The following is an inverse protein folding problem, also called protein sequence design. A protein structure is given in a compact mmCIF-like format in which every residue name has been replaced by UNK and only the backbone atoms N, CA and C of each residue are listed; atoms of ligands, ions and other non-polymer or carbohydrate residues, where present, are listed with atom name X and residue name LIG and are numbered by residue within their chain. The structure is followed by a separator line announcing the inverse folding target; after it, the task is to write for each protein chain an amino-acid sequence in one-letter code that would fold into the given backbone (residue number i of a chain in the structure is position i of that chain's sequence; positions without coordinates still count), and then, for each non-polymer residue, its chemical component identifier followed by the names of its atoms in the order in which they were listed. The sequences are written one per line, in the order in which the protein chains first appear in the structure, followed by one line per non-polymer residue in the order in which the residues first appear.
data_IF_547393099842
#
_entry.id   IF_547393099842
#
_cell.length_a   1.000
_cell.length_b   1.000
_cell.length_c   1.000
_cell.angle_alpha   90.00
_cell.angle_beta   90.00
_cell.angle_gamma   90.00
#
_symmetry.space_group_name_H-M   'P 1'
#
loop_
_entity.id
_entity.type
_entity.pdbx_description
1 polymer ?
#
# COMPACT_ATOMS: atom_id res chain seq x y z
N UNK A 1 27.79 -21.77 8.07
CA UNK A 1 26.53 -22.20 7.89
C UNK A 1 25.38 -21.94 6.65
N UNK A 2 25.08 -22.58 6.16
CA UNK A 2 24.81 -24.20 5.57
C UNK A 2 24.51 -23.56 3.97
N UNK A 3 25.08 -24.17 2.66
CA UNK A 3 25.05 -25.22 1.82
C UNK A 3 23.59 -26.04 2.23
N UNK A 4 23.53 -25.90 0.63
CA UNK A 4 23.09 -27.20 0.11
C UNK A 4 21.35 -27.66 -0.13
N UNK A 5 20.91 -28.60 -0.90
CA UNK A 5 20.20 -29.65 -1.54
C UNK A 5 18.45 -29.25 -1.46
N UNK A 6 18.08 -30.04 -2.81
CA UNK A 6 18.20 -31.12 -3.43
C UNK A 6 17.35 -31.17 -4.52
N UNK A 7 17.92 -31.82 -5.82
CA UNK A 7 17.30 -32.53 -6.67
C UNK A 7 17.71 -33.73 -7.21
N UNK A 8 17.54 -34.72 -6.62
CA UNK A 8 17.77 -36.40 -7.55
C UNK A 8 16.82 -36.68 -7.87
N UNK A 9 17.36 -37.44 -8.65
CA UNK A 9 16.83 -39.14 -9.82
C UNK A 9 15.50 -38.00 -10.60
N UNK A 10 15.96 -38.45 -11.76
CA UNK A 10 15.40 -39.73 -12.67
C UNK A 10 16.30 -39.72 -13.81
N UNK A 11 17.23 -40.62 -13.91
CA UNK A 11 17.80 -41.70 -14.79
C UNK A 11 16.36 -42.41 -15.27
N UNK A 12 16.10 -42.80 -16.58
CA UNK A 12 15.79 -44.14 -17.06
C UNK A 12 15.68 -43.67 -18.57
N UNK A 13 16.16 -44.95 -19.03
CA UNK A 13 15.85 -45.24 -20.91
C UNK A 13 16.82 -44.69 -21.72
N UNK A 14 17.95 -45.16 -21.89
CA UNK A 14 18.80 -45.28 -22.94
C UNK A 14 17.76 -46.04 -24.28
N UNK A 15 18.14 -45.80 -25.85
CA UNK A 15 18.27 -46.31 -26.71
C UNK A 15 19.11 -45.31 -28.13
N UNK A 16 19.68 -45.47 -28.85
CA UNK A 16 20.25 -44.84 -29.91
C UNK A 16 19.35 -44.94 -31.41
N UNK A 17 19.43 -44.39 -32.19
CA UNK A 17 19.17 -44.36 -33.60
C UNK A 17 18.45 -43.19 -34.62
N UNK A 18 18.47 -43.02 -35.91
CA UNK A 18 19.65 -42.74 -36.57
C UNK A 18 19.37 -41.00 -37.06
N UNK A 19 20.05 -40.05 -37.74
CA UNK A 19 20.42 -38.86 -38.66
C UNK A 19 19.15 -38.70 -39.30
N UNK A 20 18.50 -37.38 -39.31
CA UNK A 20 18.33 -36.37 -40.31
C UNK A 20 17.66 -35.46 -39.80
N UNK A 21 18.03 -34.19 -40.14
CA UNK A 21 17.80 -33.12 -40.44
C UNK A 21 18.17 -31.75 -39.94
N UNK A 22 18.76 -31.02 -40.74
CA UNK A 22 19.00 -29.26 -40.18
C UNK A 22 18.19 -28.84 -39.46
N UNK A 23 17.99 -28.50 -38.27
CA UNK A 23 17.13 -27.77 -37.92
C UNK A 23 18.23 -26.65 -36.15
N UNK A 24 18.68 -25.18 -37.38
CA UNK A 24 19.18 -24.62 -36.32
C UNK A 24 18.03 -24.08 -35.39
N UNK A 25 17.83 -24.55 -34.49
CA UNK A 25 16.88 -23.82 -33.23
C UNK A 25 17.70 -22.92 -32.65
N UNK A 26 18.18 -21.59 -33.60
CA UNK A 26 18.36 -21.01 -32.15
C UNK A 26 17.55 -20.12 -31.16
N UNK A 27 17.80 -20.72 -29.98
CA UNK A 27 17.66 -20.22 -28.89
C UNK A 27 17.28 -18.75 -28.78
N UNK A 28 16.47 -18.47 -29.08
CA UNK A 28 16.31 -16.76 -28.85
C UNK A 28 16.76 -16.26 -27.16
N UNK A 29 17.71 -16.56 -26.73
CA UNK A 29 18.17 -15.48 -25.27
C UNK A 29 16.98 -14.23 -25.60
N UNK A 30 15.41 -14.91 -25.29
CA UNK A 30 14.61 -13.72 -24.90
C UNK A 30 15.13 -12.59 -24.22
N UNK A 31 15.17 -11.60 -24.20
CA UNK A 31 15.71 -10.48 -23.73
C UNK A 31 15.29 -10.46 -22.28
N UNK A 32 16.48 -9.69 -21.60
CA UNK A 32 16.02 -9.96 -19.77
C UNK A 32 15.52 -8.04 -20.59
N UNK A 33 14.08 -8.67 -19.99
CA UNK A 33 13.46 -7.10 -19.69
C UNK A 33 14.09 -6.21 -19.17
N UNK A 34 14.89 -4.90 -19.01
CA UNK A 34 15.38 -4.38 -18.30
C UNK A 34 13.77 -3.75 -17.57
N UNK A 35 12.98 -4.54 -17.07
CA UNK A 35 12.22 -3.70 -15.96
C UNK A 35 12.85 -2.72 -15.23
N UNK A 36 12.98 -1.38 -15.81
CA UNK A 36 13.35 -1.00 -14.49
C UNK A 36 12.44 -0.42 -13.64
N UNK A 37 13.13 -0.91 -12.49
CA UNK A 37 12.24 -1.27 -11.70
C UNK A 37 11.90 0.32 -11.24
N UNK A 38 10.82 1.09 -11.46
CA UNK A 38 10.77 2.67 -10.72
C UNK A 38 10.57 2.41 -9.31
N UNK A 39 11.08 3.54 -8.50
CA UNK A 39 11.10 3.59 -7.69
C UNK A 39 9.66 4.18 -6.70
N UNK A 40 9.05 3.35 -6.10
CA UNK A 40 8.08 3.20 -5.48
C UNK A 40 7.95 3.79 -3.60
N UNK A 41 7.36 4.71 -3.89
CA UNK A 41 7.04 5.47 -2.18
C UNK A 41 6.29 4.29 -1.51
N UNK A 42 6.74 4.05 -0.69
CA UNK A 42 6.40 3.30 0.41
C UNK A 42 6.01 3.65 2.20
N UNK A 43 4.85 3.17 2.61
CA UNK A 43 4.01 4.56 3.60
C UNK A 43 3.31 3.22 4.21
N UNK A 44 3.97 2.72 5.57
CA UNK A 44 3.46 2.39 6.64
C UNK A 44 2.97 3.50 8.49
N UNK A 45 2.54 2.83 9.12
CA UNK A 45 2.37 3.17 10.48
C UNK A 45 2.78 2.14 11.71
N UNK A 46 2.57 3.42 12.79
CA UNK A 46 3.45 2.25 14.08
C UNK A 46 3.13 3.42 15.02
N UNK A 47 2.21 2.85 16.45
CA UNK A 47 2.09 3.56 17.61
C UNK A 47 3.15 3.53 18.73
N UNK A 48 4.41 2.38 18.06
CA UNK A 48 5.06 2.66 19.28
C UNK A 48 6.62 2.46 19.27
N UNK A 49 7.33 3.45 19.92
CA UNK A 49 8.92 3.29 19.60
C UNK A 49 9.51 2.35 19.57
N UNK A 50 9.44 1.27 19.92
CA UNK A 50 10.38 0.25 19.78
C UNK A 50 10.25 -0.59 18.40
N UNK A 51 8.66 -0.63 18.12
CA UNK A 51 8.20 -0.95 17.10
C UNK A 51 8.78 -0.28 16.08
N UNK A 52 8.50 1.55 15.69
CA UNK A 52 9.36 2.46 15.23
C UNK A 52 10.80 1.82 14.47
N UNK A 53 11.57 1.51 16.21
CA UNK A 53 13.22 0.95 15.69
C UNK A 53 12.97 -0.55 14.92
N UNK A 54 12.59 -0.96 15.35
CA UNK A 54 12.28 -2.34 14.71
C UNK A 54 12.28 -2.34 13.79
N UNK A 55 11.09 -1.65 12.75
CA UNK A 55 10.96 -1.26 11.65
C UNK A 55 11.85 -1.24 10.36
N UNK A 56 12.59 0.38 11.36
CA UNK A 56 13.54 0.92 10.78
C UNK A 56 14.79 -0.34 10.74
N UNK A 57 15.10 -0.90 11.62
CA UNK A 57 16.02 -2.09 11.34
C UNK A 57 16.32 -2.73 10.75
N UNK A 58 14.66 -3.25 10.29
CA UNK A 58 14.79 -4.27 9.60
C UNK A 58 14.49 -4.00 8.03
N UNK A 59 13.90 -2.51 7.53
CA UNK A 59 14.26 -1.96 6.37
C UNK A 59 16.00 -1.92 6.02
N UNK A 60 17.03 -1.59 6.91
CA UNK A 60 18.22 -1.50 6.94
C UNK A 60 19.04 -2.96 6.40
N UNK A 61 18.63 -3.78 7.47
CA UNK A 61 19.08 -4.97 6.85
C UNK A 61 19.07 -5.86 6.06
N UNK A 62 17.36 -5.82 5.22
CA UNK A 62 17.14 -6.03 4.15
C UNK A 62 17.56 -5.01 2.46
N UNK A 63 18.39 -3.73 2.74
CA UNK A 63 19.00 -2.97 2.23
C UNK A 63 17.86 -2.50 1.14
N UNK A 64 17.00 -2.45 1.39
CA UNK A 64 15.99 -1.39 1.16
C UNK A 64 15.65 -0.24 0.70
N UNK A 65 16.05 0.48 2.29
CA UNK A 65 17.03 1.81 2.19
C UNK A 65 18.63 1.57 2.51
N UNK A 66 18.94 2.81 1.99
CA UNK A 66 20.25 3.16 1.80
C UNK A 66 20.95 3.95 3.63
N UNK A 67 20.44 4.15 4.45
CA UNK A 67 20.41 5.09 5.00
C UNK A 67 19.28 5.39 6.30
N UNK A 68 19.17 5.25 7.65
CA UNK A 68 17.94 5.91 8.30
C UNK A 68 17.67 7.29 8.15
N UNK A 69 18.14 8.08 7.57
CA UNK A 69 17.89 9.78 6.85
C UNK A 69 16.98 9.22 6.11
N UNK A 70 17.31 8.42 4.86
CA UNK A 70 16.29 7.51 3.94
C UNK A 70 14.97 7.74 4.44
N UNK A 71 14.47 6.96 5.24
CA UNK A 71 13.09 7.52 6.08
C UNK A 71 12.77 8.42 6.43
N UNK A 72 11.87 8.77 5.84
CA UNK A 72 11.01 9.91 6.77
C UNK A 72 9.90 9.44 7.85
N UNK A 73 9.91 10.41 8.92
CA UNK A 73 8.90 10.03 9.99
C UNK A 73 8.26 11.18 10.32
N UNK A 74 7.00 10.83 10.33
CA UNK A 74 6.61 12.00 10.88
C UNK A 74 4.91 11.95 12.10
N UNK A 75 5.13 12.55 12.98
CA UNK A 75 4.16 12.22 14.29
C UNK A 75 2.72 12.63 13.19
N UNK A 76 2.17 12.05 13.59
CA UNK A 76 0.37 11.66 12.98
C UNK A 76 -0.78 11.70 14.31
N UNK A 77 -2.00 12.15 13.27
CA UNK A 77 -3.31 11.52 14.49
C UNK A 77 -3.98 10.87 13.38
N UNK A 78 -4.36 9.54 13.22
CA UNK A 78 -4.93 8.92 12.71
C UNK A 78 -6.58 8.46 12.96
N UNK A 79 -7.28 8.58 12.50
CA UNK A 79 -8.40 9.22 12.56
C UNK A 79 -9.39 7.70 11.81
N UNK A 80 -10.39 6.70 12.48
CA UNK A 80 -10.70 5.12 11.44
C UNK A 80 -12.08 5.14 12.13
N UNK A 81 -12.77 4.33 11.37
CA UNK A 81 -13.98 4.04 12.27
C UNK A 81 -13.66 2.90 12.72
N UNK A 82 -13.74 2.09 13.83
CA UNK A 82 -13.89 1.09 14.86
C UNK A 82 -14.62 0.68 15.85
N UNK A 83 -15.13 -0.49 16.06
CA UNK A 83 -16.10 -0.85 17.10
C UNK A 83 -17.33 -0.05 17.46
N UNK A 84 -17.58 0.44 16.10
CA UNK A 84 -19.18 1.72 15.82
C UNK A 84 -18.90 2.73 16.31
N UNK A 85 -17.95 3.53 16.78
CA UNK A 85 -17.23 4.78 17.01
C UNK A 85 -15.98 5.39 16.11
N UNK A 86 -15.45 6.35 15.66
CA UNK A 86 -14.47 7.02 15.44
C UNK A 86 -13.97 7.16 16.28
N UNK A 87 -12.41 6.33 16.00
CA UNK A 87 -11.19 6.30 16.68
C UNK A 87 -10.27 7.40 16.40
N UNK A 88 -9.20 8.03 17.52
CA UNK A 88 -8.65 8.64 16.99
C UNK A 88 -7.02 8.45 17.65
N UNK A 89 -6.38 7.88 17.03
CA UNK A 89 -4.86 7.39 17.56
C UNK A 89 -3.43 8.46 17.17
N UNK A 90 -2.81 8.27 18.43
CA UNK A 90 -1.17 8.86 17.63
C UNK A 90 -0.59 7.88 17.49
N UNK A 91 -0.34 8.64 16.22
CA UNK A 91 1.05 7.31 15.12
C UNK A 91 1.95 7.99 14.84
N UNK A 92 2.98 7.13 14.49
CA UNK A 92 4.00 7.70 14.14
C UNK A 92 3.90 7.02 12.12
N UNK A 93 3.99 7.90 11.56
CA UNK A 93 4.11 7.74 10.20
C UNK A 93 5.57 7.44 9.33
N UNK A 94 5.82 6.41 8.84
CA UNK A 94 7.23 5.87 8.37
C UNK A 94 6.99 5.97 6.86
N UNK A 95 7.79 6.75 5.98
CA UNK A 95 7.91 6.38 4.60
C UNK A 95 9.54 6.81 3.87
N UNK A 96 9.35 5.88 2.70
CA UNK A 96 10.72 5.36 2.35
C UNK A 96 10.67 5.50 0.85
N UNK A 97 11.26 5.39 -0.33
CA UNK A 97 11.25 4.90 -1.35
C UNK A 97 12.49 3.79 -1.53
N UNK A 98 11.69 2.94 -2.61
CA UNK A 98 12.27 1.24 -3.06
C UNK A 98 12.54 1.17 -4.27
N UNK A 99 12.65 0.21 -4.65
CA UNK A 99 12.99 -0.72 -5.81
C UNK A 99 11.90 -1.53 -5.97
N UNK A 100 11.33 -1.97 -4.91
CA UNK A 100 10.33 -3.28 -4.81
C UNK A 100 9.71 -3.07 -3.46
N UNK A 101 8.35 -3.00 -4.00
CA UNK A 101 7.00 -3.11 -3.31
C UNK A 101 7.03 -4.36 -2.31
N UNK A 102 7.37 -5.12 -3.10
CA UNK A 102 7.09 -6.61 -2.78
C UNK A 102 7.96 -6.99 -1.81
N UNK A 103 8.97 -6.96 -1.57
CA UNK A 103 10.23 -6.87 -0.88
C UNK A 103 10.11 -5.60 0.57
N UNK A 104 9.68 -5.06 0.41
CA UNK A 104 9.26 -3.75 1.52
C UNK A 104 7.78 -4.34 1.81
N UNK A 105 6.89 -4.83 1.47
CA UNK A 105 5.53 -5.50 2.40
C UNK A 105 6.19 -7.01 3.20
N UNK A 106 7.35 -7.61 2.95
CA UNK A 106 7.54 -8.65 3.50
C UNK A 106 8.25 -8.58 5.02
N UNK A 107 9.27 -7.67 4.52
CA UNK A 107 9.89 -6.97 5.79
C UNK A 107 9.40 -6.38 6.86
N UNK A 108 8.19 -5.55 5.96
CA UNK A 108 7.51 -4.80 7.25
C UNK A 108 6.40 -5.26 7.54
N UNK A 109 5.63 -6.66 7.08
CA UNK A 109 4.70 -7.44 7.46
C UNK A 109 5.47 -8.12 8.51
N UNK A 110 7.02 -8.60 8.39
CA UNK A 110 7.59 -9.52 9.36
C UNK A 110 7.87 -8.70 10.70
N UNK A 111 8.36 -7.36 10.44
CA UNK A 111 8.70 -6.71 11.53
C UNK A 111 7.47 -5.87 12.21
N UNK A 112 6.35 -5.75 11.81
CA UNK A 112 5.56 -4.88 12.39
C UNK A 112 4.95 -5.46 13.82
N UNK A 113 4.04 -4.35 14.59
CA UNK A 113 3.39 -4.60 15.76
C UNK A 113 1.44 -4.87 15.62
N UNK A 114 0.95 -4.45 14.76
CA UNK A 114 0.01 -5.01 14.12
C UNK A 114 -0.34 -6.03 13.59
N UNK A 115 -1.68 -6.52 13.84
CA UNK A 115 -2.18 -7.80 13.11
C UNK A 115 -2.48 -7.73 11.72
N UNK A 116 -2.86 -6.37 11.23
CA UNK A 116 -3.21 -5.78 9.78
C UNK A 116 -2.80 -4.15 9.46
N UNK A 117 -1.29 -4.34 9.51
CA UNK A 117 -0.75 -2.94 9.09
C UNK A 117 -1.38 -2.66 7.70
N UNK A 118 -1.33 -0.78 8.02
CA UNK A 118 -1.18 -0.15 6.64
C UNK A 118 -0.06 -0.51 5.82
N UNK A 119 0.39 -1.08 4.85
CA UNK A 119 1.45 -0.99 4.51
C UNK A 119 0.95 -0.84 3.01
N UNK A 120 1.43 0.70 2.40
CA UNK A 120 0.36 1.32 1.08
C UNK A 120 1.95 1.42 0.35
N UNK A 121 2.05 1.57 -1.15
CA UNK A 121 2.95 1.55 -2.05
C UNK A 121 2.11 2.63 -3.43
N UNK A 122 3.04 3.89 -3.62
CA UNK A 122 2.76 4.62 -4.90
C UNK A 122 2.55 3.71 -5.44
N UNK A 123 1.45 3.61 -6.81
CA UNK A 123 1.40 2.37 -7.68
C UNK A 123 -0.42 2.32 -8.33
N UNK A 124 -0.44 1.40 -9.40
CA UNK A 124 -1.76 0.92 -9.93
C UNK A 124 -1.65 1.63 -11.11
N UNK A 125 -2.88 1.29 -11.50
CA UNK A 125 -3.39 2.15 -12.56
C UNK A 125 -4.38 3.78 -12.24
N UNK A 126 -4.02 5.04 -12.92
CA UNK A 126 -5.05 6.19 -12.60
C UNK A 126 -6.21 5.95 -13.21
N UNK A 127 -6.82 4.99 -13.60
CA UNK A 127 -7.84 4.55 -14.69
C UNK A 127 -8.72 3.71 -13.73
N UNK A 128 -7.91 3.06 -13.23
CA UNK A 128 -8.82 1.18 -13.10
C UNK A 128 -8.19 1.07 -11.24
N UNK A 129 -7.15 1.76 -10.78
CA UNK A 129 -7.39 1.76 -9.54
C UNK A 129 -8.16 1.96 -8.96
N UNK A 130 -8.52 0.22 -7.74
CA UNK A 130 -9.71 0.93 -6.93
C UNK A 130 -9.39 1.33 -5.52
N UNK A 131 -8.51 1.49 -5.25
CA UNK A 131 -7.96 2.23 -4.30
C UNK A 131 -6.99 3.59 -3.84
N UNK A 132 -7.54 4.18 -3.30
CA UNK A 132 -6.83 5.70 -3.42
C UNK A 132 -6.01 6.43 -2.13
N UNK A 133 -5.20 7.47 -2.27
CA UNK A 133 -4.49 7.93 -1.74
C UNK A 133 -4.95 9.27 -1.48
N UNK A 134 -5.70 10.19 -1.23
CA UNK A 134 -6.00 11.99 -1.50
C UNK A 134 -5.01 12.31 -0.14
N UNK A 135 -4.58 13.53 -1.01
CA UNK A 135 -3.72 14.58 -0.36
C UNK A 135 -4.68 16.21 -0.43
N UNK A 136 -4.95 15.98 1.30
CA UNK A 136 -5.71 17.56 1.25
C UNK A 136 -4.35 18.42 2.09
N UNK A 137 -3.92 20.11 1.54
CA UNK A 137 -3.20 20.37 1.97
C UNK A 137 -3.13 21.21 3.64
N UNK A 138 -4.57 21.40 3.56
CA UNK A 138 -4.77 21.89 5.31
C UNK A 138 -6.17 21.60 5.88
N UNK A 139 -6.28 20.78 6.62
CA UNK A 139 -7.78 20.41 7.40
C UNK A 139 -7.32 20.57 8.92
N UNK A 140 -8.59 20.37 9.32
CA UNK A 140 -8.69 20.38 10.68
C UNK A 140 -9.02 19.12 11.47
N UNK A 141 -8.86 18.73 12.66
CA UNK A 141 -9.20 17.48 13.47
C UNK A 141 -9.96 16.85 13.26
N UNK A 142 -11.27 18.19 12.82
CA UNK A 142 -13.09 18.16 12.99
C UNK A 142 -13.14 17.40 11.54
N UNK A 143 -12.48 18.07 10.63
CA UNK A 143 -12.80 17.45 9.71
C UNK A 143 -12.08 15.95 9.45
N UNK A 144 -11.01 15.72 9.64
CA UNK A 144 -10.80 14.37 9.70
C UNK A 144 -11.48 13.28 10.45
N UNK A 145 -11.75 13.85 11.62
CA UNK A 145 -13.09 12.48 12.20
C UNK A 145 -14.31 12.32 11.64
N UNK A 146 -14.78 13.84 11.02
CA UNK A 146 -15.64 13.78 9.98
C UNK A 146 -16.04 13.08 8.94
N UNK A 147 -14.72 13.20 7.92
CA UNK A 147 -14.79 12.17 7.08
C UNK A 147 -14.72 10.38 7.67
N UNK A 148 -14.26 10.19 8.79
CA UNK A 148 -13.71 8.82 9.24
C UNK A 148 -15.02 8.49 9.45
N UNK A 149 -16.07 9.12 9.94
CA UNK A 149 -17.36 8.77 10.79
C UNK A 149 -18.15 8.69 9.55
N UNK A 150 -18.48 9.43 8.83
CA UNK A 150 -18.96 9.44 7.19
C UNK A 150 -18.69 7.87 6.77
N UNK A 151 -17.81 7.67 7.17
CA UNK A 151 -17.31 6.32 6.45
C UNK A 151 -17.17 6.76 4.89
N UNK A 152 -16.81 7.97 4.25
CA UNK A 152 -16.45 7.93 3.08
C UNK A 152 -14.84 7.63 3.20
N UNK A 153 -14.14 7.51 3.94
CA UNK A 153 -12.92 7.12 4.04
C UNK A 153 -12.36 5.68 4.91
N UNK A 154 -11.99 5.08 4.57
CA UNK A 154 -11.29 4.05 5.70
C UNK A 154 -10.49 4.55 6.72
N UNK A 155 -9.58 5.37 6.47
CA UNK A 155 -8.67 5.67 7.33
C UNK A 155 -7.98 7.47 6.90
N UNK A 156 -8.70 8.13 7.89
CA UNK A 156 -7.74 9.61 7.79
C UNK A 156 -6.55 10.30 9.17
N UNK A 157 -5.68 10.53 8.15
CA UNK A 157 -4.27 11.02 8.64
C UNK A 157 -3.73 12.11 8.95
N UNK A 158 -4.18 13.14 9.80
CA UNK A 158 -3.71 14.16 9.53
C UNK A 158 -2.23 14.75 10.47
N UNK A 159 -1.39 15.34 9.65
CA UNK A 159 0.04 15.67 10.51
C UNK A 159 0.20 17.29 10.90
N UNK A 160 0.99 17.32 11.89
CA UNK A 160 0.85 17.90 12.44
C UNK A 160 1.25 19.71 11.97
N UNK A 161 1.25 19.88 10.59
CA UNK A 161 1.26 20.75 9.54
C UNK A 161 -0.07 21.14 9.16
N UNK A 162 -1.09 20.01 9.51
CA UNK A 162 -2.78 20.44 8.93
C UNK A 162 -2.97 19.42 7.47
N UNK A 163 -1.48 19.11 7.17
CA UNK A 163 -2.02 17.77 5.97
C UNK A 163 -1.96 16.65 6.18
N UNK A 164 -3.54 16.63 5.61
CA UNK A 164 -4.07 15.28 5.51
C UNK A 164 -4.16 14.05 4.78
N UNK A 165 -4.11 13.01 4.89
CA UNK A 165 -3.99 12.07 3.62
C UNK A 165 -5.03 11.01 4.43
N UNK A 166 -6.08 10.72 2.97
CA UNK A 166 -7.12 9.82 3.38
C UNK A 166 -6.60 8.49 2.35
N UNK A 167 -7.07 7.30 3.08
CA UNK A 167 -6.53 6.01 2.37
C UNK A 167 -8.56 5.58 1.93
N UNK A 168 -9.42 5.70 0.73
CA UNK A 168 -10.56 5.23 0.36
C UNK A 168 -10.44 4.52 -1.24
N UNK A 169 -11.84 4.13 -1.56
CA UNK A 169 -12.31 3.67 -2.84
C UNK A 169 -12.58 4.82 -3.97
N UNK A 170 -12.11 4.21 -5.14
CA UNK A 170 -12.94 5.19 -5.88
C UNK A 170 -13.90 5.71 -6.00
N UNK A 171 -14.65 5.05 -5.55
CA UNK A 171 -16.33 5.40 -5.66
C UNK A 171 -16.56 6.36 -4.53
N UNK A 172 -15.49 6.77 -3.35
CA UNK A 172 -15.72 7.78 -2.45
C UNK A 172 -15.08 8.94 -2.92
N UNK A 173 -14.87 9.06 -4.18
CA UNK A 173 -13.41 10.57 -4.15
C UNK A 173 -14.46 11.66 -4.59
N UNK A 174 -15.64 11.65 -5.48
CA UNK A 174 -16.54 12.41 -5.57
C UNK A 174 -17.21 12.79 -4.72
N UNK A 175 -18.08 11.82 -3.17
CA UNK A 175 -18.76 12.58 -2.53
C UNK A 175 -17.47 13.30 -1.03
N UNK A 176 -16.29 12.53 -1.14
CA UNK A 176 -15.37 13.57 -0.65
C UNK A 176 -15.27 14.71 -0.79
N UNK A 177 -14.94 14.94 -2.14
CA UNK A 177 -14.47 16.55 -2.68
C UNK A 177 -15.67 17.28 -2.64
N UNK A 178 -17.40 16.57 -2.92
CA UNK A 178 -18.45 17.54 -2.62
C UNK A 178 -18.30 17.66 -1.16
N UNK A 179 -17.72 16.95 -0.09
CA UNK A 179 -17.79 17.25 1.48
C UNK A 179 -17.13 18.39 1.63
N UNK A 180 -15.79 18.37 1.26
CA UNK A 180 -14.19 19.85 1.19
C UNK A 180 -15.01 21.22 0.71
N UNK A 181 -15.86 20.71 -0.48
CA UNK A 181 -16.60 22.16 -0.82
C UNK A 181 -15.65 22.39 -1.97
N UNK A 182 -15.97 23.74 -2.83
CA UNK A 182 -14.88 24.10 -3.99
C UNK A 182 -13.81 24.41 -3.88
N UNK A 183 -13.74 24.81 -2.38
CA UNK A 183 -12.49 25.39 -2.58
C UNK A 183 -10.99 24.99 -1.99
N UNK A 184 -11.19 23.09 -1.60
CA UNK A 184 -10.57 22.54 -1.49
C UNK A 184 -9.94 21.64 -2.44
N UNK A 185 -8.82 21.27 -2.60
CA UNK A 185 -7.77 20.44 -3.61
C UNK A 185 -7.89 18.87 -2.92
N UNK A 186 -8.31 18.45 -3.77
CA UNK A 186 -7.74 16.88 -3.12
C UNK A 186 -6.78 16.41 -4.22
N UNK A 187 -5.43 15.60 -4.27
CA UNK A 187 -4.67 15.62 -4.97
C UNK A 187 -5.01 13.81 -4.76
N UNK A 188 -5.27 12.97 -5.90
CA UNK A 188 -5.70 11.26 -5.66
C UNK A 188 -4.14 11.15 -6.39
N UNK A 189 -4.11 10.20 -5.39
CA UNK A 189 -2.96 8.79 -6.37
C UNK A 189 -3.92 7.50 -6.26
N UNK A 190 -3.67 6.79 -6.98
CA UNK A 190 -3.73 5.36 -6.83
C UNK A 190 -2.66 4.70 -5.75
N UNK A 191 -3.17 3.67 -5.03
CA UNK A 191 -1.89 3.08 -4.34
C UNK A 191 -2.43 1.03 -4.49
N UNK A 192 -1.33 0.87 -4.39
CA UNK A 192 -1.07 -0.57 -4.28
C UNK A 192 -0.68 -0.42 -2.52
N UNK A 193 -1.41 -2.34 -1.96
CA UNK A 193 -0.90 -2.29 -0.54
C UNK A 193 -1.00 -3.74 -0.56
N UNK A 194 -0.62 -4.10 1.28
CA UNK A 194 -1.24 -5.43 1.44
C UNK A 194 -2.59 -5.47 1.85
N UNK A 195 -2.79 -6.89 0.96
CA UNK A 195 -4.12 -7.51 0.80
C UNK A 195 -5.32 -7.15 1.80
N UNK A 196 -5.11 -7.52 3.73
CA UNK A 196 -5.26 -7.86 4.42
C UNK A 196 -5.75 -6.24 4.34
N UNK A 197 -5.22 -4.80 4.26
CA UNK A 197 -5.67 -4.21 4.53
C UNK A 197 -6.16 -2.87 3.29
N UNK A 198 -6.41 -3.82 2.25
CA UNK A 198 -6.95 -3.05 1.49
C UNK A 198 -8.18 -3.80 1.22
N UNK A 199 -8.84 -4.99 1.64
CA UNK A 199 -9.90 -5.33 2.15
C UNK A 199 -10.51 -4.33 2.94
N UNK A 200 -9.90 -4.88 4.03
CA UNK A 200 -10.41 -3.31 4.96
C UNK A 200 -10.54 -2.20 4.61
N UNK A 201 -10.08 -1.52 3.63
CA UNK A 201 -10.32 0.16 2.58
C UNK A 201 -11.45 -0.25 2.48
N UNK A 202 -11.96 -1.35 1.93
CA UNK A 202 -12.76 -1.60 1.08
C UNK A 202 -14.11 -1.47 2.15
N UNK A 203 -13.80 -2.68 3.36
CA UNK A 203 -15.24 -2.72 4.23
C UNK A 203 -15.47 -1.49 4.72
N UNK A 204 -14.48 -0.80 5.40
CA UNK A 204 -14.87 0.29 5.78
C UNK A 204 -15.39 1.29 5.20
N UNK A 205 -15.19 1.60 3.73
CA UNK A 205 -15.26 2.70 2.93
C UNK A 205 -16.54 2.21 2.39
N UNK A 206 -17.61 3.18 2.62
CA UNK A 206 -19.44 3.03 2.75
C UNK A 206 -19.82 4.09 1.87
N UNK A 207 -19.88 4.40 0.75
CA UNK A 207 -20.26 5.10 -0.65
C UNK A 207 -21.53 4.56 -0.06
N UNK A 208 -22.68 5.45 0.30
CA UNK A 208 -24.05 5.33 0.33
C UNK A 208 -24.65 5.36 -1.68
N UNK A 209 -25.03 3.80 -2.19
CA UNK A 209 -25.13 4.29 -3.27
C UNK A 209 -26.26 5.45 -3.52
N UNK A 210 -25.80 6.21 -4.80
CA UNK A 210 -27.11 7.46 -4.60
C UNK A 210 -27.96 7.02 -4.23
N UNK A 211 -28.77 7.70 -3.33
CA UNK A 211 -30.32 7.25 -2.57
C UNK A 211 -31.22 7.49 -4.20
N UNK A 212 -31.26 6.85 -5.00
CA UNK A 212 -32.39 6.90 -5.75
C UNK A 212 -33.68 7.01 -5.58
N UNK A 213 -34.18 8.28 -5.22
CA UNK A 213 -35.41 8.56 -4.56
C UNK A 213 -36.83 7.52 -5.37
N UNK A 214 -36.80 6.70 -4.10
CA UNK A 214 -38.32 6.07 -3.85
C UNK A 214 -39.10 6.79 -3.12
N UNK A 215 -39.35 8.16 -3.48
CA UNK A 215 -40.71 8.79 -2.69
C UNK A 215 -42.06 7.75 -3.04
N UNK A 216 -42.01 6.91 -2.12
CA UNK A 216 -43.42 6.58 -2.06
C UNK A 216 -43.52 5.78 -0.65
N UNK A 217 -44.01 6.84 0.78
CA UNK A 217 -44.47 5.65 1.95
C UNK A 217 -45.12 7.46 2.48
#
# INVERSE_FOLDING_TARGET
CVCRALAVCMRAFLRPAPSTLLGLCTIRASMLSSCSERATWVTTTTDDASAEAKIKEALLAAKLVKHADDIKREVIRSFYWWEGRVQDDAEVRLSFETSSFETALSVLSSSHNYDVPMIVGDGGSATDSRYWKGVIVSASSELAAELAGSRLVACAQLADGGGLTVKTTAAAKAPIEARLGPSAQVRWEPIIGNSAYLDWVVQETKVCGACGGDTDR
#
